data_IF_896560050584
#
_entry.id   IF_896560050584
#
_cell.length_a   1.000
_cell.length_b   1.000
_cell.length_c   1.000
_cell.angle_alpha   90.00
_cell.angle_beta   90.00
_cell.angle_gamma   90.00
#
_symmetry.space_group_name_H-M   'P 1'
#
loop_
_entity.id
_entity.type
_entity.pdbx_description
1 polymer ?
#
# COMPACT_ATOMS: atom_id res chain seq x y z
N UNK A 1 2.03 -18.92 28.05
CA UNK A 1 2.77 -18.28 26.76
C UNK A 1 1.26 -17.35 25.72
N UNK A 2 1.59 -16.58 25.37
CA UNK A 2 0.98 -15.69 24.04
C UNK A 2 0.87 -16.83 23.17
N UNK A 3 -0.29 -16.98 22.35
CA UNK A 3 -0.29 -17.91 20.71
C UNK A 3 0.40 -17.11 19.79
N UNK A 4 1.33 -17.38 18.69
CA UNK A 4 1.97 -17.08 17.99
C UNK A 4 1.33 -16.07 17.07
N UNK A 5 0.04 -16.51 17.25
CA UNK A 5 -1.55 -15.08 16.11
C UNK A 5 -1.42 -13.87 16.75
N UNK A 6 -1.03 -13.66 18.11
CA UNK A 6 -1.74 -12.77 18.79
C UNK A 6 -0.91 -11.24 18.50
N UNK A 7 -1.35 -10.04 18.33
CA UNK A 7 -0.12 -9.34 17.90
C UNK A 7 0.15 -8.62 19.49
N UNK A 8 1.25 -8.02 19.40
CA UNK A 8 1.54 -7.54 20.71
C UNK A 8 0.78 -6.27 21.12
N UNK A 9 0.70 -5.90 22.54
CA UNK A 9 0.06 -5.05 23.50
C UNK A 9 0.10 -3.59 22.83
N UNK A 10 1.37 -3.90 22.19
CA UNK A 10 2.02 -2.27 21.49
C UNK A 10 1.17 -2.07 20.00
N UNK A 11 0.44 -3.03 19.62
CA UNK A 11 -0.02 -2.86 18.24
C UNK A 11 -1.51 -2.65 18.73
N UNK A 12 -1.75 -1.47 19.10
CA UNK A 12 -3.19 -0.80 19.82
C UNK A 12 -4.25 0.15 19.27
N UNK A 13 -3.27 0.95 18.33
CA UNK A 13 -3.70 2.02 17.67
C UNK A 13 -4.28 2.17 16.59
N UNK A 14 -5.72 2.74 16.69
CA UNK A 14 -6.70 3.12 15.09
C UNK A 14 -5.89 3.83 14.40
N UNK A 15 -5.88 3.70 13.50
CA UNK A 15 -5.79 4.60 12.18
C UNK A 15 -6.14 6.42 12.54
N UNK A 16 -7.12 6.77 12.80
CA UNK A 16 -7.51 8.01 13.48
C UNK A 16 -6.16 8.26 14.18
N UNK A 17 -5.87 7.40 15.27
CA UNK A 17 -4.54 7.76 16.30
C UNK A 17 -3.68 8.26 15.55
N UNK A 18 -3.23 7.45 14.76
CA UNK A 18 -1.90 7.96 13.68
C UNK A 18 -2.36 8.88 12.77
N UNK A 19 -3.44 9.67 12.63
CA UNK A 19 -3.84 10.51 11.26
C UNK A 19 -3.40 10.59 9.75
N UNK A 20 -3.59 9.27 10.03
CA UNK A 20 -3.79 8.46 8.57
C UNK A 20 -5.35 7.82 8.29
N UNK A 21 -5.35 7.68 6.91
CA UNK A 21 -6.74 7.44 6.56
C UNK A 21 -6.29 6.41 5.32
N UNK A 22 -7.28 5.09 5.44
CA UNK A 22 -7.43 4.17 3.61
C UNK A 22 -8.23 4.31 3.66
N UNK A 23 -8.12 4.07 1.77
CA UNK A 23 -9.18 4.08 0.57
C UNK A 23 -8.64 3.32 -0.53
N UNK A 24 -10.11 2.65 -0.81
CA UNK A 24 -10.10 1.93 -2.08
C UNK A 24 -9.85 2.80 -3.09
N UNK A 25 -8.91 2.60 -4.29
CA UNK A 25 -8.15 3.45 -5.17
C UNK A 25 -9.69 3.56 -5.98
N UNK A 26 -9.71 4.86 -6.36
CA UNK A 26 -11.23 5.45 -7.26
C UNK A 26 -11.07 5.37 -8.74
N UNK A 27 -9.90 4.50 -9.19
CA UNK A 27 -10.34 4.24 -10.48
C UNK A 27 -11.06 3.19 -10.97
N UNK A 28 -11.87 2.91 -11.49
CA UNK A 28 -12.63 1.68 -12.16
C UNK A 28 -12.13 1.43 -13.83
N UNK A 29 -11.47 1.06 -13.91
CA UNK A 29 -10.82 1.07 -15.46
C UNK A 29 -12.19 0.88 -16.51
N UNK A 30 -13.07 -0.06 -16.31
CA UNK A 30 -13.95 -0.24 -17.53
C UNK A 30 -15.17 0.62 -17.48
N UNK A 31 -14.90 1.81 -16.30
CA UNK A 31 -15.91 2.74 -16.10
C UNK A 31 -15.04 4.31 -16.82
N UNK A 32 -13.89 4.29 -16.89
CA UNK A 32 -13.22 5.54 -17.43
C UNK A 32 -12.09 5.13 -18.00
N UNK A 33 -12.71 4.27 -18.98
CA UNK A 33 -11.74 3.85 -20.61
C UNK A 33 -11.27 4.91 -21.70
N UNK A 34 -11.83 5.83 -21.39
CA UNK A 34 -11.85 7.01 -22.33
C UNK A 34 -10.89 7.72 -21.82
N UNK A 35 -10.36 8.12 -20.85
CA UNK A 35 -9.88 8.21 -19.79
C UNK A 35 -8.23 7.61 -19.43
N UNK A 36 -7.95 6.53 -19.95
CA UNK A 36 -7.03 5.81 -19.66
C UNK A 36 -6.41 5.53 -20.98
N UNK A 37 -4.55 5.29 -20.51
CA UNK A 37 -3.95 5.40 -22.04
C UNK A 37 -2.70 4.42 -21.34
N UNK A 38 -2.43 2.82 -22.53
CA UNK A 38 -1.70 2.16 -22.20
C UNK A 38 -0.15 2.26 -21.82
N UNK A 39 0.11 3.53 -22.39
CA UNK A 39 1.81 4.37 -22.03
C UNK A 39 1.42 5.99 -21.91
N UNK A 40 2.79 6.26 -21.05
CA UNK A 40 2.64 7.59 -21.06
C UNK A 40 2.52 8.08 -21.52
N UNK A 41 1.91 9.20 -21.92
CA UNK A 41 1.77 10.33 -23.29
C UNK A 41 1.61 11.73 -22.00
N UNK A 42 1.90 13.36 -23.31
CA UNK A 42 1.55 14.11 -23.06
C UNK A 42 0.63 14.14 -22.02
N UNK A 43 0.18 15.31 -20.79
CA UNK A 43 -1.16 15.18 -20.34
C UNK A 43 -1.55 14.12 -19.43
N UNK A 44 -0.72 12.90 -19.32
CA UNK A 44 -1.04 11.64 -18.75
C UNK A 44 -0.01 11.88 -17.40
N UNK A 45 -1.22 11.38 -16.13
CA UNK A 45 -0.51 10.73 -14.79
C UNK A 45 -0.10 9.26 -14.89
N UNK A 46 0.27 8.68 -14.15
CA UNK A 46 0.84 7.72 -13.67
C UNK A 46 -0.63 7.15 -13.14
N UNK A 47 -1.02 5.77 -13.09
CA UNK A 47 -1.98 4.68 -13.07
C UNK A 47 -1.61 3.84 -12.31
N UNK A 48 -1.49 3.24 -11.58
CA UNK A 48 -0.81 2.48 -10.36
C UNK A 48 -2.19 0.96 -10.81
N UNK A 49 -1.34 -0.18 -10.74
CA UNK A 49 -2.15 -1.55 -10.62
C UNK A 49 -1.42 -2.36 -9.15
N UNK A 50 -2.21 -3.05 -8.58
CA UNK A 50 -1.26 -4.31 -7.83
C UNK A 50 -0.50 -4.71 -8.97
N UNK A 51 -0.06 -5.38 -10.27
CA UNK A 51 0.88 -5.67 -11.16
C UNK A 51 1.74 -4.93 -11.17
N UNK A 52 2.38 -3.40 -10.67
CA UNK A 52 3.30 -2.75 -10.72
C UNK A 52 4.01 -3.17 -9.28
N UNK A 53 3.61 -3.39 -8.13
CA UNK A 53 4.37 -3.84 -6.96
C UNK A 53 4.56 -5.23 -7.11
N UNK A 54 5.70 -5.46 -7.14
CA UNK A 54 6.76 -6.82 -7.29
C UNK A 54 6.83 -6.80 -5.54
N UNK A 55 7.52 -8.37 -5.14
CA UNK A 55 8.12 -8.36 -3.81
C UNK A 55 9.83 -7.58 -4.11
N UNK A 56 10.08 -7.02 -5.18
CA UNK A 56 11.47 -6.55 -5.82
C UNK A 56 11.06 -4.79 -5.60
N UNK A 57 9.67 -4.16 -5.60
CA UNK A 57 9.10 -3.41 -5.45
C UNK A 57 8.50 -2.66 -6.44
N UNK A 58 8.20 -1.54 -6.88
CA UNK A 58 7.55 -1.15 -7.66
C UNK A 58 8.13 -1.13 -9.18
N UNK A 59 7.56 -1.31 -9.98
CA UNK A 59 7.81 -0.91 -11.42
C UNK A 59 6.75 -0.23 -12.47
N UNK A 60 7.48 0.88 -12.82
CA UNK A 60 6.24 1.58 -13.91
C UNK A 60 7.00 2.40 -14.55
N UNK A 61 6.32 2.32 -15.92
CA UNK A 61 5.37 1.58 -16.37
C UNK A 61 5.48 0.25 -16.38
N UNK A 62 4.53 -0.73 -16.84
CA UNK A 62 4.93 -2.07 -17.46
C UNK A 62 4.48 -1.83 -18.97
N UNK A 63 5.68 -2.02 -20.06
CA UNK A 63 4.93 -2.45 -21.19
C UNK A 63 4.77 -3.55 -21.41
N UNK A 64 4.23 -3.39 -22.78
CA UNK A 64 3.05 -5.12 -22.37
C UNK A 64 1.73 -5.39 -21.56
N UNK A 65 1.82 -4.97 -21.19
CA UNK A 65 0.75 -5.16 -19.89
C UNK A 65 -0.80 -5.03 -20.11
N UNK A 66 -1.75 -5.79 -20.08
CA UNK A 66 -2.87 -5.70 -20.31
C UNK A 66 -3.76 -4.29 -20.24
N UNK A 67 -3.06 -4.01 -18.57
CA UNK A 67 -3.54 -2.61 -18.04
C UNK A 67 -3.17 -1.61 -18.53
N UNK A 68 -4.11 -0.78 -18.67
CA UNK A 68 -3.19 0.67 -19.03
C UNK A 68 -2.22 1.52 -17.85
N UNK A 69 -1.55 2.09 -18.42
CA UNK A 69 -0.48 2.31 -17.31
C UNK A 69 -0.82 4.00 -16.85
N UNK A 70 -1.66 4.59 -17.86
CA UNK A 70 -1.94 6.41 -17.39
C UNK A 70 -3.29 6.77 -17.73
N UNK A 71 -3.66 7.64 -16.83
CA UNK A 71 -4.86 8.23 -16.46
C UNK A 71 -4.76 9.59 -17.28
N UNK A 72 -5.47 10.25 -18.54
CA UNK A 72 -5.26 11.90 -18.63
C UNK A 72 -5.54 12.49 -17.32
N UNK A 73 -4.65 13.42 -17.19
CA UNK A 73 -5.26 14.53 -16.51
C UNK A 73 -6.09 15.58 -16.83
N UNK A 74 -7.12 15.91 -16.36
CA UNK A 74 -8.54 17.04 -16.78
C UNK A 74 -8.81 16.89 -15.71
N UNK A 75 -9.93 18.21 -15.92
CA UNK A 75 -10.96 18.74 -14.97
C UNK A 75 -11.89 17.63 -14.95
N UNK A 76 -12.23 16.58 -15.45
CA UNK A 76 -12.83 15.24 -14.78
C UNK A 76 -12.35 14.43 -14.55
N UNK A 77 -10.94 14.30 -14.46
CA UNK A 77 -10.48 12.98 -13.40
C UNK A 77 -9.97 13.54 -12.28
N UNK A 78 -9.73 14.56 -12.23
CA UNK A 78 -8.60 15.57 -11.07
C UNK A 78 -9.45 14.85 -9.75
N UNK A 79 -10.44 14.54 -9.82
CA UNK A 79 -11.19 14.38 -8.52
C UNK A 79 -11.05 13.00 -8.26
N UNK A 80 -10.58 12.17 -8.83
CA UNK A 80 -10.28 10.92 -8.67
C UNK A 80 -8.71 10.85 -8.34
N UNK A 81 -7.22 11.84 -8.50
CA UNK A 81 -6.55 11.55 -8.47
C UNK A 81 -5.98 12.24 -7.11
N UNK A 82 -4.71 11.74 -7.25
CA UNK A 82 -3.86 12.25 -5.07
C UNK A 82 -2.66 12.72 -5.83
N UNK A 83 -1.97 13.51 -4.75
CA UNK A 83 -0.93 14.43 -5.14
C UNK A 83 0.22 13.48 -5.58
N UNK A 84 1.41 13.92 -6.09
CA UNK A 84 2.36 13.13 -5.78
C UNK A 84 3.47 13.08 -4.34
N UNK A 85 3.67 11.99 -4.19
CA UNK A 85 4.12 11.66 -2.76
C UNK A 85 4.17 10.58 -2.27
N UNK A 86 5.02 9.69 -1.41
CA UNK A 86 4.56 8.60 -0.63
C UNK A 86 3.59 7.75 -0.43
N UNK A 87 3.01 6.52 -0.63
CA UNK A 87 1.97 5.85 -0.21
C UNK A 87 2.24 4.67 -0.01
N UNK A 88 0.98 4.36 1.52
CA UNK A 88 1.31 2.70 1.15
C UNK A 88 0.37 2.20 0.63
N UNK A 89 0.07 1.15 -0.23
CA UNK A 89 -0.66 0.25 -1.05
C UNK A 89 -0.72 -1.20 -0.54
N UNK A 90 -1.69 -1.60 -0.69
CA UNK A 90 -2.33 -3.15 -0.31
C UNK A 90 -2.99 -3.50 -1.19
N UNK A 91 -2.94 -4.36 -1.41
CA UNK A 91 -3.80 -5.58 -3.02
C UNK A 91 -5.26 -5.82 -2.58
N UNK A 92 -6.04 -5.72 -2.86
CA UNK A 92 -7.62 -5.86 -2.38
C UNK A 92 -7.98 -6.93 -2.61
N UNK A 93 -6.90 -8.21 -3.51
CA UNK A 93 -7.69 -9.65 -3.72
C UNK A 93 -6.13 -10.08 -3.75
N UNK A 94 -6.10 -11.47 -3.03
CA UNK A 94 -5.06 -11.78 -2.75
C UNK A 94 -5.24 -13.55 -3.35
N UNK A 95 -4.25 -14.03 -3.77
CA UNK A 95 -4.85 -15.45 -4.50
C UNK A 95 -4.63 -16.43 -3.44
N UNK A 96 -5.32 -17.74 -3.18
CA UNK A 96 -5.00 -18.54 -2.01
C UNK A 96 -3.85 -19.55 -2.30
N UNK A 97 -3.07 -19.40 -3.38
CA UNK A 97 -1.59 -20.09 -3.74
C UNK A 97 -0.45 -18.62 -3.09
N UNK A 98 -0.97 -17.11 -3.05
CA UNK A 98 0.16 -16.11 -2.37
C UNK A 98 0.10 -16.94 -0.76
N UNK A 99 1.36 -16.51 -0.55
CA UNK A 99 2.06 -16.95 1.22
C UNK A 99 1.18 -16.08 1.58
N UNK A 100 0.75 -14.74 1.49
CA UNK A 100 0.04 -13.94 2.89
C UNK A 100 -1.22 -13.22 1.83
N UNK A 101 -2.47 -12.72 3.24
CA UNK A 101 -3.29 -12.47 2.41
C UNK A 101 -3.24 -11.03 2.33
N UNK A 102 -2.61 -10.38 3.37
CA UNK A 102 -2.00 -8.86 3.52
C UNK A 102 -0.77 -8.90 2.49
N UNK A 103 -0.54 -7.89 1.29
CA UNK A 103 0.33 -7.93 0.65
C UNK A 103 0.69 -6.09 0.08
N UNK A 104 1.27 -6.11 1.10
CA UNK A 104 1.73 -4.07 1.10
C UNK A 104 2.89 -3.78 -0.08
N UNK A 105 2.99 -2.78 -0.33
CA UNK A 105 4.15 -2.29 -1.43
C UNK A 105 3.96 -0.71 -0.69
N UNK A 106 5.10 0.14 -1.04
CA UNK A 106 5.28 1.68 -1.29
C UNK A 106 5.23 2.01 -2.43
N UNK A 107 4.74 3.26 -2.70
CA UNK A 107 4.43 4.37 -3.73
C UNK A 107 5.85 4.97 -3.77
N UNK A 108 7.42 4.99 -4.21
CA UNK A 108 8.34 5.89 -4.24
C UNK A 108 7.89 6.67 -5.14
N UNK A 109 7.67 8.19 -5.41
CA UNK A 109 7.76 9.01 -6.35
C UNK A 109 8.84 9.15 -7.62
N UNK A 110 9.93 8.80 -6.73
CA UNK A 110 11.19 9.02 -7.41
C UNK A 110 11.11 8.15 -8.50
N UNK A 111 10.45 6.70 -8.79
CA UNK A 111 10.35 5.82 -9.62
C UNK A 111 9.33 6.09 -10.27
N UNK A 112 8.59 7.03 -10.52
CA UNK A 112 7.84 7.24 -11.15
C UNK A 112 8.26 8.80 -12.52
N UNK A 113 7.29 8.88 -13.26
CA UNK A 113 7.41 10.35 -13.90
C UNK A 113 7.15 11.19 -13.67
N UNK A 114 8.00 12.21 -13.61
CA UNK A 114 7.98 13.19 -12.75
C UNK A 114 6.59 14.40 -12.89
N UNK A 115 5.43 13.56 -12.90
CA UNK A 115 3.78 14.19 -12.47
C UNK A 115 3.57 14.44 -11.38
N UNK A 116 2.55 15.42 -11.19
CA UNK A 116 2.52 16.07 -9.82
C UNK A 116 1.07 15.57 -9.28
N UNK A 117 0.24 14.55 -10.17
CA UNK A 117 -0.78 13.94 -9.64
C UNK A 117 -0.13 12.25 -9.72
N UNK A 118 -1.42 11.42 -9.37
CA UNK A 118 -1.64 9.87 -9.35
C UNK A 118 -2.25 9.56 -9.17
N UNK A 119 -3.28 8.11 -10.30
CA UNK A 119 -4.19 7.53 -10.24
C UNK A 119 -3.82 5.98 -9.88
N UNK A 120 -4.91 5.73 -8.47
CA UNK A 120 -4.82 4.25 -8.31
C UNK A 120 -6.07 3.35 -8.81
N UNK A 121 -5.78 2.51 -9.11
CA UNK A 121 -7.14 1.57 -9.68
C UNK A 121 -7.53 0.88 -8.30
N UNK A 122 -8.73 0.67 -8.81
CA UNK A 122 -9.67 -0.06 -7.55
C UNK A 122 -9.52 -1.08 -6.69
N UNK A 123 -8.26 -2.32 -7.49
CA UNK A 123 -7.93 -3.12 -6.84
C UNK A 123 -6.66 -2.82 -5.91
N UNK A 124 -6.27 -1.82 -5.76
CA UNK A 124 -5.50 -1.51 -4.62
C UNK A 124 -6.58 -0.35 -3.45
N UNK A 125 -5.69 -0.64 -2.60
CA UNK A 125 -6.27 -0.10 -1.15
C UNK A 125 -4.88 1.20 -1.17
N UNK A 126 -5.31 2.32 -0.26
CA UNK A 126 -4.23 3.38 -0.44
C UNK A 126 -4.20 3.65 1.03
N UNK A 127 -3.17 3.80 1.95
CA UNK A 127 -2.71 4.86 2.96
C UNK A 127 -2.24 5.86 2.93
N UNK A 128 -3.06 7.11 3.16
CA UNK A 128 -3.10 8.61 2.95
C UNK A 128 -3.23 9.52 4.22
N UNK A 129 -2.76 10.42 3.92
CA UNK A 129 -3.21 11.86 5.02
C UNK A 129 -4.17 12.66 4.08
N UNK A 130 -5.42 12.71 4.72
CA UNK A 130 -6.25 13.70 4.45
C UNK A 130 -6.28 13.94 2.53
N UNK A 131 -5.81 12.25 1.77
CA UNK A 131 -5.26 12.89 0.53
C UNK A 131 -4.34 13.61 -0.16
N UNK A 132 -3.70 13.22 0.80
CA UNK A 132 -2.21 13.91 0.83
C UNK A 132 -1.12 12.40 0.69
N UNK A 133 0.06 12.42 0.07
CA UNK A 133 1.10 11.51 0.78
C UNK A 133 1.46 11.55 2.48
N UNK A 134 2.22 10.37 2.87
CA UNK A 134 2.76 10.47 3.76
C UNK A 134 4.29 10.62 3.84
N UNK A 135 4.56 11.06 5.26
CA UNK A 135 6.45 10.79 5.06
C UNK A 135 7.01 9.51 4.79
N UNK A 136 7.60 9.72 3.91
CA UNK A 136 8.62 8.22 3.45
C UNK A 136 8.54 7.30 4.67
N UNK A 137 9.52 7.06 5.41
CA UNK A 137 9.69 6.43 6.58
C UNK A 137 8.28 5.73 7.50
N UNK A 138 7.43 6.69 7.12
CA UNK A 138 5.77 6.23 7.70
C UNK A 138 5.64 4.98 6.41
N UNK A 139 5.26 5.60 5.39
CA UNK A 139 4.55 4.70 4.32
C UNK A 139 5.24 3.76 4.81
N UNK A 140 7.00 3.63 4.57
CA UNK A 140 7.36 1.97 4.44
C UNK A 140 7.31 1.34 5.84
N UNK A 141 7.17 1.91 6.65
CA UNK A 141 7.10 1.42 8.16
C UNK A 141 5.63 0.88 8.21
N UNK A 142 4.52 1.25 7.61
CA UNK A 142 3.13 0.28 7.38
C UNK A 142 3.35 -0.51 6.49
N UNK A 143 4.01 -0.33 5.18
CA UNK A 143 4.51 -1.36 4.43
C UNK A 143 5.11 -2.63 5.23
N UNK A 144 6.32 -2.59 6.05
CA UNK A 144 6.63 -3.25 6.94
C UNK A 144 5.68 -4.40 8.07
N UNK A 145 5.25 -3.14 8.58
CA UNK A 145 4.07 -3.73 9.38
C UNK A 145 3.22 -4.57 8.56
N UNK A 146 2.52 -4.05 7.90
CA UNK A 146 1.44 -5.07 6.95
C UNK A 146 1.82 -6.28 6.36
N UNK A 147 3.54 -6.28 6.11
CA UNK A 147 3.90 -7.76 5.89
C UNK A 147 4.44 -8.51 6.56
N UNK A 148 4.07 -8.27 8.06
CA UNK A 148 4.40 -9.75 8.68
C UNK A 148 3.66 -10.67 8.48
N UNK A 149 4.17 -11.41 9.57
CA UNK A 149 3.35 -13.03 9.56
C UNK A 149 2.64 -12.88 10.44
N UNK A 150 2.44 -12.09 11.37
CA UNK A 150 1.60 -11.95 12.57
C UNK A 150 0.16 -10.97 12.09
N UNK A 151 0.44 -10.14 11.24
CA UNK A 151 -0.36 -9.37 10.34
C UNK A 151 -1.35 -10.35 9.47
N UNK A 152 -0.42 -11.32 8.96
CA UNK A 152 -1.28 -12.04 7.88
C UNK A 152 -2.15 -13.38 8.56
N UNK A 153 -1.42 -13.57 9.92
CA UNK A 153 -2.17 -14.69 10.90
C UNK A 153 -3.13 -14.27 11.57
N UNK A 154 -3.31 -13.19 12.02
CA UNK A 154 -4.36 -12.41 12.86
C UNK A 154 -5.14 -12.00 11.49
N UNK A 155 -5.29 -11.33 10.45
CA UNK A 155 -6.15 -10.92 9.18
C UNK A 155 -6.86 -12.41 8.82
N UNK A 156 -6.50 -13.83 8.41
CA UNK A 156 -6.85 -14.88 8.60
C UNK A 156 -7.83 -15.55 9.35
N UNK A 157 -7.81 -15.22 10.20
CA UNK A 157 -8.36 -15.61 11.84
C UNK A 157 -10.29 -14.84 11.62
N UNK A 158 -9.90 -13.38 11.53
CA UNK A 158 -11.07 -12.67 11.22
C UNK A 158 -11.90 -12.69 10.04
N UNK A 159 -11.01 -12.68 8.98
CA UNK A 159 -11.72 -12.76 7.76
C UNK A 159 -11.42 -14.09 6.46
N UNK A 160 -12.40 -14.98 6.65
CA UNK A 160 -13.01 -15.67 5.49
C UNK A 160 -13.10 -15.59 4.20
N UNK A 161 -12.46 -14.16 4.12
CA UNK A 161 -12.65 -13.59 2.60
C UNK A 161 -11.01 -13.45 2.27
N UNK A 162 -11.07 -14.04 0.49
CA UNK A 162 -9.78 -13.25 -0.26
C UNK A 162 -9.41 -12.11 -0.66
N UNK A 163 -10.77 -11.22 0.13
CA UNK A 163 -10.42 -9.58 -0.30
C UNK A 163 -9.97 -9.23 1.01
N UNK A 164 -8.92 -7.73 0.71
CA UNK A 164 -8.67 -7.51 2.03
C UNK A 164 -9.46 -6.04 1.46
N UNK A 165 -10.03 -5.16 1.84
CA UNK A 165 -11.11 -3.97 1.77
C UNK A 165 -10.79 -2.86 2.79
N UNK A 166 -11.06 -1.92 2.55
CA UNK A 166 -10.69 -0.50 3.42
C UNK A 166 -11.01 -0.84 4.43
N UNK A 167 -12.36 -1.27 4.64
CA UNK A 167 -12.93 -1.24 5.89
C UNK A 167 -12.12 -2.51 6.93
N UNK A 168 -11.54 -3.22 6.42
CA UNK A 168 -10.65 -4.20 7.10
C UNK A 168 -9.68 -3.70 7.64
N UNK A 169 -8.94 -2.93 6.84
CA UNK A 169 -7.58 -2.35 7.28
C UNK A 169 -7.84 -1.15 8.01
N UNK A 170 -8.92 -0.78 8.41
CA UNK A 170 -9.28 0.84 9.46
C UNK A 170 -9.74 -0.12 10.76
N UNK A 171 -10.44 -1.40 10.38
CA UNK A 171 -10.95 -2.05 11.91
C UNK A 171 -9.19 -2.77 12.46
N UNK A 172 -8.46 -3.07 11.85
CA UNK A 172 -6.92 -3.29 12.13
C UNK A 172 -6.63 -2.47 13.39
N UNK A 173 -5.68 -2.75 14.40
CA UNK A 173 -4.34 -2.36 15.01
C UNK A 173 -3.43 -1.83 14.45
N UNK A 174 -2.63 -0.58 15.04
CA UNK A 174 -1.27 -0.56 14.37
C UNK A 174 -0.42 -0.28 15.58
N UNK A 175 0.96 -0.42 15.24
CA UNK A 175 2.19 0.16 16.15
C UNK A 175 1.88 1.88 16.21
N UNK A 176 2.11 2.12 16.95
CA UNK A 176 2.39 3.92 16.93
C UNK A 176 2.73 4.45 15.83
N UNK A 177 2.75 5.70 15.65
CA UNK A 177 3.02 6.45 14.43
C UNK A 177 4.96 6.28 14.46
N UNK A 178 4.94 6.40 16.02
CA UNK A 178 6.30 6.54 16.01
C UNK A 178 7.21 5.31 16.17
N UNK A 179 6.38 4.42 15.94
CA UNK A 179 7.38 2.98 16.10
C UNK A 179 7.32 2.78 14.67
N UNK A 180 6.10 3.10 14.03
CA UNK A 180 5.66 2.64 12.57
C UNK A 180 7.00 3.35 11.90
N UNK A 181 7.24 4.80 11.98
CA UNK A 181 8.21 5.33 11.65
C UNK A 181 9.67 4.95 11.85
N UNK A 182 10.31 4.58 12.72
CA UNK A 182 11.36 3.92 13.31
C UNK A 182 11.42 2.09 12.03
N UNK A 183 10.05 1.55 12.04
CA UNK A 183 10.46 0.48 10.83
C UNK A 183 10.95 0.52 9.49
N UNK A 184 10.01 2.13 9.06
CA UNK A 184 10.68 2.53 7.79
C UNK A 184 12.07 3.07 7.97
N UNK A 185 12.68 3.78 8.78
CA UNK A 185 14.06 4.37 8.90
C UNK A 185 15.12 2.78 8.57
N UNK A 186 14.06 2.24 9.68
CA UNK A 186 15.21 0.97 9.61
C UNK A 186 14.87 -0.02 7.94
N UNK A 187 13.98 0.26 7.26
CA UNK A 187 13.68 -0.24 6.28
C UNK A 187 14.48 -0.16 4.89
N UNK A 188 15.00 1.51 5.21
CA UNK A 188 15.43 2.58 4.35
C UNK A 188 16.66 2.48 4.66
N UNK A 189 17.51 1.57 5.29
CA UNK A 189 18.70 1.21 5.32
C UNK A 189 19.14 -0.39 5.00
N UNK A 190 18.40 -0.88 4.62
CA UNK A 190 18.31 -2.13 4.41
C UNK A 190 18.51 -2.21 2.49
N UNK A 191 18.56 -3.01 2.11
CA UNK A 191 18.89 -3.30 0.70
C UNK A 191 17.21 -4.39 0.47
N UNK A 192 17.14 -5.52 -0.32
CA UNK A 192 15.93 -6.19 -0.52
C UNK A 192 15.52 -6.73 1.07
N UNK A 193 14.21 -6.11 1.36
CA UNK A 193 13.83 -7.15 2.25
C UNK A 193 13.38 -8.73 2.70
N UNK A 194 13.66 -9.27 3.20
CA UNK A 194 13.25 -10.53 3.31
C UNK A 194 12.35 -10.71 4.53
N UNK A 195 10.97 -11.68 4.47
CA UNK A 195 10.05 -12.22 5.40
C UNK A 195 10.70 -12.09 6.56
N UNK A 196 11.87 -12.76 7.11
CA UNK A 196 12.79 -13.31 8.21
C UNK A 196 12.83 -11.87 8.67
N UNK A 197 13.45 -11.15 8.00
CA UNK A 197 13.79 -9.73 8.38
C UNK A 197 13.00 -8.83 8.89
N UNK A 198 12.02 -9.16 7.77
CA UNK A 198 10.60 -8.15 8.70
C UNK A 198 10.24 -8.53 10.09
N UNK A 199 9.96 -10.11 9.97
CA UNK A 199 9.37 -10.48 11.46
C UNK A 199 10.06 -10.08 12.55
N UNK A 200 11.75 -10.25 12.79
CA UNK A 200 12.35 -10.18 13.28
C UNK A 200 12.60 -9.01 13.53
N UNK A 201 12.43 -7.71 12.76
CA UNK A 201 12.59 -6.39 13.18
C UNK A 201 11.49 -5.87 13.79
N UNK A 202 10.19 -6.50 13.42
CA UNK A 202 8.82 -6.16 14.40
C UNK A 202 8.76 -6.86 15.83
N UNK A 203 9.43 -7.69 15.61
CA UNK A 203 9.62 -8.80 17.21
C UNK A 203 10.30 -7.81 17.93
N UNK A 204 11.66 -7.03 17.83
CA UNK A 204 12.25 -5.70 18.19
C UNK A 204 11.43 -4.99 19.16
N UNK A 205 10.44 -4.39 18.17
CA UNK A 205 10.48 -3.13 18.49
C UNK A 205 8.68 -3.51 19.10
N UNK A 206 8.37 -4.40 19.28
CA UNK A 206 6.96 -5.11 19.67
C UNK A 206 7.34 -5.79 21.18
N UNK A 207 8.51 -5.73 21.46
CA UNK A 207 8.76 -6.62 22.79
C UNK A 207 8.96 -6.07 24.14
#
# INVERSE_FOLDING_TARGET
GKSACELSPAVRHSLADLDIQVSTGPVVDFRLREHLRDLPKDGTVPLLYPGHFAASGLTWPLAGAKKPNAIQRSGATEKWLYPRGFYCVVRRFSSKEERRRVVAGVVDPGLLADAPMLGFENHLNLFHAHRHGLPEALARGLAVFLNTTAVDEQFRRFSGHTQVNATDLKRMTYPSRENLTRLGQWAMQQGQLTQAMIDAQFGTLTA
#
